data_IF_178898803113
#
_entry.id   IF_178898803113
#
_cell.length_a   1.000
_cell.length_b   1.000
_cell.length_c   1.000
_cell.angle_alpha   90.00
_cell.angle_beta   90.00
_cell.angle_gamma   90.00
#
_symmetry.space_group_name_H-M   'P 1'
#
loop_
_entity.id
_entity.type
_entity.pdbx_description
1 polymer ?
#
# COMPACT_ATOMS: atom_id res chain seq x y z
N UNK A 1 -48.90 85.83 23.78
CA UNK A 1 -48.23 85.21 24.88
C UNK A 1 -47.88 84.08 25.18
N UNK A 2 -46.66 83.22 24.94
CA UNK A 2 -46.16 82.33 26.06
C UNK A 2 -47.39 81.01 25.58
N UNK A 3 -46.77 79.63 24.79
CA UNK A 3 -45.97 78.21 25.54
C UNK A 3 -46.60 77.90 26.39
N UNK A 4 -46.74 76.64 26.95
CA UNK A 4 -45.99 75.53 26.55
C UNK A 4 -47.16 74.70 26.54
N UNK A 5 -47.24 73.68 25.92
CA UNK A 5 -46.44 72.19 25.76
C UNK A 5 -46.83 71.06 26.62
N UNK A 6 -46.94 69.82 26.82
CA UNK A 6 -46.96 68.30 27.43
C UNK A 6 -48.58 67.28 27.09
N UNK A 7 -48.49 66.79 25.98
CA UNK A 7 -48.21 65.77 25.79
C UNK A 7 -48.65 64.30 26.66
N UNK A 8 -49.63 63.72 26.08
CA UNK A 8 -49.56 62.00 26.57
C UNK A 8 -50.24 61.46 25.21
N UNK A 9 -50.15 60.96 24.69
CA UNK A 9 -50.39 59.89 23.04
C UNK A 9 -50.54 58.90 23.53
N UNK A 10 -51.96 58.31 23.71
CA UNK A 10 -52.37 56.52 23.70
C UNK A 10 -52.55 56.63 22.47
N UNK A 11 -52.02 56.94 21.08
CA UNK A 11 -52.81 56.36 19.90
C UNK A 11 -52.47 54.61 19.40
N UNK A 12 -53.36 53.96 19.52
CA UNK A 12 -53.47 52.50 19.35
C UNK A 12 -53.20 52.80 17.88
N UNK A 13 -51.88 53.12 17.32
CA UNK A 13 -51.24 52.07 15.98
C UNK A 13 -50.97 50.88 15.81
N UNK A 14 -52.63 50.30 15.29
CA UNK A 14 -52.73 49.19 14.28
C UNK A 14 -51.42 49.56 13.00
N UNK A 15 -50.34 48.95 13.21
CA UNK A 15 -49.54 49.18 12.30
C UNK A 15 -49.39 47.55 11.75
N UNK A 16 -50.55 47.57 10.31
CA UNK A 16 -49.99 46.88 9.29
C UNK A 16 -48.85 47.41 8.22
N UNK A 17 -47.44 47.15 8.36
CA UNK A 17 -46.83 47.32 7.86
C UNK A 17 -46.82 46.24 6.60
N UNK A 18 -47.36 46.79 5.23
CA UNK A 18 -46.73 46.34 3.92
C UNK A 18 -45.89 44.89 4.46
N UNK A 19 -46.61 43.89 4.03
CA UNK A 19 -45.86 42.39 4.41
C UNK A 19 -45.15 42.96 3.16
N UNK A 20 -43.64 42.90 3.44
CA UNK A 20 -43.02 42.92 1.96
C UNK A 20 -42.84 41.44 1.41
N UNK A 21 -44.03 41.33 0.52
CA UNK A 21 -43.96 40.22 -0.13
C UNK A 21 -42.73 39.99 -0.81
N UNK A 22 -41.91 39.26 -0.59
CA UNK A 22 -40.69 38.41 -0.69
C UNK A 22 -41.33 37.76 -2.09
N UNK A 23 -40.86 37.63 -3.47
CA UNK A 23 -41.37 36.88 -4.72
C UNK A 23 -40.61 35.14 -3.50
N UNK A 24 -41.96 34.87 -3.10
CA UNK A 24 -41.64 33.45 -2.74
C UNK A 24 -41.63 32.67 -3.91
N UNK A 25 -40.42 31.94 -4.45
CA UNK A 25 -40.40 30.95 -5.25
C UNK A 25 -41.60 29.89 -4.75
N UNK A 26 -42.76 29.49 -5.95
CA UNK A 26 -43.44 29.04 -5.56
C UNK A 26 -43.65 27.23 -5.83
N UNK A 27 -43.20 26.63 -5.67
CA UNK A 27 -42.52 25.07 -5.98
C UNK A 27 -43.56 24.01 -5.72
N UNK A 28 -44.88 24.64 -5.12
CA UNK A 28 -45.60 23.26 -4.79
C UNK A 28 -46.10 23.18 -6.23
N UNK A 29 -46.20 21.79 -6.54
CA UNK A 29 -46.32 21.07 -7.96
C UNK A 29 -45.36 20.53 -8.76
N UNK A 30 -44.12 21.53 -8.71
CA UNK A 30 -42.75 20.78 -9.81
C UNK A 30 -42.22 19.87 -8.58
N UNK A 31 -42.41 18.35 -8.84
CA UNK A 31 -42.13 17.39 -8.08
C UNK A 31 -40.20 17.30 -9.23
N UNK A 32 -39.28 18.61 -8.82
CA UNK A 32 -38.60 18.55 -9.28
C UNK A 32 -37.56 17.26 -8.28
N UNK A 33 -37.26 16.59 -9.39
CA UNK A 33 -36.25 15.74 -8.49
C UNK A 33 -34.95 15.44 -9.28
N UNK A 34 -33.78 15.44 -8.61
CA UNK A 34 -32.39 14.83 -8.49
C UNK A 34 -31.39 13.70 -8.22
N UNK A 35 -31.01 13.58 -9.49
CA UNK A 35 -30.40 12.08 -9.75
C UNK A 35 -29.04 11.90 -10.16
N UNK A 36 -28.04 11.50 -9.43
CA UNK A 36 -26.58 10.94 -9.85
C UNK A 36 -26.26 9.72 -10.60
N UNK A 37 -25.47 9.72 -11.99
CA UNK A 37 -24.54 8.96 -12.09
C UNK A 37 -22.78 9.11 -11.89
N UNK A 38 -22.21 8.27 -11.01
CA UNK A 38 -21.12 8.42 -10.59
C UNK A 38 -19.66 7.70 -11.74
N UNK A 39 -19.05 8.01 -11.54
CA UNK A 39 -17.46 7.27 -12.21
C UNK A 39 -16.43 7.38 -10.84
N UNK A 40 -15.82 6.42 -10.65
CA UNK A 40 -14.81 6.59 -9.72
C UNK A 40 -13.45 7.59 -10.01
N UNK A 41 -12.55 7.55 -9.43
CA UNK A 41 -11.59 8.56 -9.09
C UNK A 41 -10.06 7.52 -9.20
N UNK A 42 -9.12 7.84 -10.00
CA UNK A 42 -8.04 6.98 -9.87
C UNK A 42 -7.57 7.68 -8.64
N UNK A 43 -6.34 6.52 -7.70
CA UNK A 43 -6.24 6.50 -6.18
C UNK A 43 -5.06 7.70 -6.29
N UNK A 44 -4.60 8.69 -7.43
CA UNK A 44 -3.53 9.39 -7.43
C UNK A 44 -3.58 10.38 -7.96
N UNK A 45 -5.27 10.47 -8.90
CA UNK A 45 -5.70 11.36 -9.82
C UNK A 45 -6.97 11.73 -9.41
N UNK A 46 -6.90 13.08 -10.32
CA UNK A 46 -8.32 13.74 -10.10
C UNK A 46 -9.52 13.22 -11.32
N UNK A 47 -9.71 12.11 -11.28
CA UNK A 47 -10.20 11.65 -12.64
C UNK A 47 -11.69 10.91 -12.41
N UNK A 48 -12.62 11.07 -11.79
CA UNK A 48 -13.89 11.13 -11.01
C UNK A 48 -14.68 11.75 -11.82
N UNK A 49 -15.78 11.66 -12.15
CA UNK A 49 -16.99 12.32 -13.03
C UNK A 49 -18.77 12.36 -12.22
N UNK A 50 -19.00 12.98 -12.14
CA UNK A 50 -20.89 12.85 -11.89
C UNK A 50 -21.24 13.43 -12.78
N UNK A 51 -22.27 12.95 -13.18
CA UNK A 51 -23.22 13.15 -13.69
C UNK A 51 -24.91 13.37 -13.11
N UNK A 52 -24.53 15.21 -13.16
CA UNK A 52 -26.50 15.40 -12.42
C UNK A 52 -27.24 15.60 -13.43
N UNK A 53 -28.91 14.94 -12.93
CA UNK A 53 -29.67 14.61 -13.66
C UNK A 53 -31.22 15.33 -13.16
N UNK A 54 -31.83 16.45 -13.83
CA UNK A 54 -32.83 16.45 -13.31
C UNK A 54 -34.28 16.41 -13.84
N UNK A 55 -35.49 15.90 -13.06
CA UNK A 55 -36.68 15.65 -13.80
C UNK A 55 -37.66 16.30 -13.29
N UNK A 56 -38.88 16.95 -14.02
CA UNK A 56 -39.99 17.54 -13.31
C UNK A 56 -39.54 18.83 -13.58
N UNK A 57 -40.38 19.92 -12.53
CA UNK A 57 -40.09 21.44 -12.62
C UNK A 57 -39.87 21.80 -13.86
N UNK A 58 -39.52 23.29 -14.24
CA UNK A 58 -39.32 23.76 -15.85
C UNK A 58 -37.75 24.18 -16.26
N UNK A 59 -37.57 23.41 -17.56
CA UNK A 59 -36.65 23.50 -18.46
C UNK A 59 -36.29 25.57 -18.24
N UNK A 60 -35.24 25.87 -18.29
CA UNK A 60 -33.44 25.18 -18.13
C UNK A 60 -33.41 24.76 -17.09
N UNK A 61 -32.76 23.75 -16.85
CA UNK A 61 -32.09 23.83 -15.19
C UNK A 61 -30.61 24.15 -15.02
N UNK A 62 -30.41 24.45 -14.33
CA UNK A 62 -28.85 24.85 -13.90
C UNK A 62 -28.60 23.45 -12.85
N UNK A 63 -27.48 22.82 -12.65
CA UNK A 63 -26.59 21.80 -12.15
C UNK A 63 -25.20 22.78 -11.35
N UNK A 64 -25.44 22.20 -10.04
CA UNK A 64 -24.16 22.80 -8.89
C UNK A 64 -23.58 21.54 -8.39
N UNK A 65 -22.37 21.69 -8.25
CA UNK A 65 -21.32 20.93 -7.31
C UNK A 65 -20.60 21.55 -6.49
N UNK A 66 -20.60 21.70 -5.62
CA UNK A 66 -20.21 23.10 -4.42
C UNK A 66 -20.25 24.60 -4.75
N UNK A 67 -19.14 24.67 -5.14
CA UNK A 67 -19.26 25.82 -5.87
C UNK A 67 -18.97 26.29 -7.58
N UNK A 68 -19.19 25.15 -8.33
CA UNK A 68 -18.83 25.17 -9.86
C UNK A 68 -20.70 24.50 -10.40
N UNK A 69 -20.90 25.35 -11.65
CA UNK A 69 -22.05 25.43 -12.23
C UNK A 69 -22.12 24.68 -13.41
N UNK A 70 -22.81 23.77 -14.47
CA UNK A 70 -23.00 23.20 -15.23
C UNK A 70 -24.56 23.17 -15.87
N UNK A 71 -24.75 23.52 -17.14
CA UNK A 71 -25.78 23.68 -17.80
C UNK A 71 -25.95 22.35 -18.58
N UNK A 72 -25.28 21.26 -18.59
CA UNK A 72 -25.48 19.96 -18.98
C UNK A 72 -25.42 18.66 -17.76
N UNK A 73 -25.43 19.18 -16.52
CA UNK A 73 -25.23 18.41 -15.24
C UNK A 73 -23.85 17.52 -15.17
N UNK A 74 -22.85 17.75 -16.47
CA UNK A 74 -21.51 17.00 -15.82
C UNK A 74 -20.86 17.84 -15.38
N UNK A 75 -20.13 16.87 -14.51
CA UNK A 75 -18.69 17.55 -14.17
C UNK A 75 -17.62 16.77 -14.05
N UNK A 76 -16.60 17.08 -14.23
CA UNK A 76 -15.11 15.75 -14.13
C UNK A 76 -14.19 16.28 -14.07
N UNK A 77 -13.40 15.84 -13.59
CA UNK A 77 -12.01 16.32 -12.73
C UNK A 77 -12.01 15.81 -11.22
N UNK A 78 -12.54 14.97 -10.58
CA UNK A 78 -12.92 15.28 -9.35
C UNK A 78 -12.17 14.14 -8.79
N UNK A 79 -12.01 14.33 -7.52
CA UNK A 79 -11.14 13.58 -6.31
C UNK A 79 -12.14 12.86 -5.90
N UNK A 80 -11.83 11.44 -5.48
CA UNK A 80 -12.62 10.80 -4.62
C UNK A 80 -12.72 11.78 -3.27
N UNK A 81 -14.17 11.90 -2.86
CA UNK A 81 -14.79 12.85 -2.16
C UNK A 81 -16.08 12.63 -1.69
N UNK A 82 -16.85 13.46 -0.81
CA UNK A 82 -18.44 13.86 -1.01
C UNK A 82 -18.55 15.54 -1.63
N UNK A 83 -19.64 15.39 -2.10
CA UNK A 83 -19.70 16.18 -2.77
C UNK A 83 -21.22 17.07 -2.68
N UNK A 84 -20.99 18.45 -2.14
CA UNK A 84 -22.80 19.23 -2.30
C UNK A 84 -22.99 19.29 -3.76
N UNK A 85 -24.33 18.64 -4.21
CA UNK A 85 -24.85 18.87 -5.13
C UNK A 85 -26.30 19.31 -5.00
N UNK A 86 -26.33 20.59 -6.36
CA UNK A 86 -28.34 20.51 -6.11
C UNK A 86 -28.85 21.26 -8.01
N UNK A 87 -30.15 21.28 -8.05
CA UNK A 87 -30.47 21.28 -9.24
C UNK A 87 -31.04 22.82 -8.77
N UNK A 88 -31.47 23.38 -9.85
CA UNK A 88 -32.01 24.78 -10.41
C UNK A 88 -32.85 24.58 -11.26
N UNK A 89 -34.44 25.13 -11.10
CA UNK A 89 -35.11 25.13 -12.46
C UNK A 89 -35.57 26.47 -12.88
N UNK A 90 -36.02 26.62 -14.09
CA UNK A 90 -36.18 28.02 -14.23
C UNK A 90 -37.00 28.79 -13.72
N UNK A 91 -38.13 28.43 -12.96
CA UNK A 91 -38.79 29.12 -11.31
C UNK A 91 -38.25 29.74 -10.72
N UNK A 92 -36.71 28.85 -10.65
CA UNK A 92 -35.59 29.10 -9.52
C UNK A 92 -36.24 28.05 -8.14
N UNK A 93 -36.90 26.97 -8.03
CA UNK A 93 -37.04 26.12 -7.29
C UNK A 93 -35.84 25.05 -7.46
N UNK A 94 -34.73 24.85 -5.90
CA UNK A 94 -34.17 24.45 -5.88
C UNK A 94 -34.12 22.70 -4.78
N UNK A 95 -33.40 21.77 -5.43
CA UNK A 95 -33.74 20.67 -4.62
C UNK A 95 -32.05 19.98 -4.54
N UNK A 96 -31.56 20.11 -3.13
CA UNK A 96 -29.92 19.77 -3.10
C UNK A 96 -29.77 18.66 -2.49
N UNK A 97 -28.47 17.85 -2.89
CA UNK A 97 -28.22 16.13 -2.58
C UNK A 97 -26.65 16.62 -2.27
N UNK A 98 -26.31 15.08 -1.65
CA UNK A 98 -24.90 14.49 -1.42
C UNK A 98 -24.52 14.06 -2.33
N UNK A 99 -23.80 13.26 -2.82
CA UNK A 99 -23.18 12.64 -3.66
C UNK A 99 -21.64 12.34 -3.43
N UNK A 100 -21.11 10.62 -3.52
CA UNK A 100 -19.62 10.45 -3.14
C UNK A 100 -19.15 9.98 -4.15
N UNK A 101 -18.10 10.61 -4.33
CA UNK A 101 -17.01 9.85 -5.74
C UNK A 101 -16.10 8.80 -4.80
N UNK A 102 -15.81 7.73 -4.92
CA UNK A 102 -14.86 6.65 -4.48
C UNK A 102 -13.62 6.57 -5.48
N UNK A 103 -12.49 6.09 -4.51
CA UNK A 103 -11.56 6.10 -5.30
C UNK A 103 -11.67 4.56 -6.33
N UNK A 104 -10.93 4.26 -7.32
CA UNK A 104 -11.02 2.95 -8.32
C UNK A 104 -10.23 1.25 -6.81
N UNK A 105 -11.40 0.42 -7.37
CA UNK A 105 -10.61 -0.55 -6.85
C UNK A 105 -9.08 -0.90 -6.88
N UNK A 106 -8.29 -0.81 -5.82
CA UNK A 106 -6.75 -1.14 -6.06
C UNK A 106 -6.38 -2.23 -6.37
N UNK A 107 -4.98 -2.58 -7.07
CA UNK A 107 -4.47 -3.50 -7.09
C UNK A 107 -3.89 -4.01 -5.81
N UNK A 108 -4.43 -5.69 -6.11
CA UNK A 108 -3.80 -6.32 -4.93
C UNK A 108 -2.87 -7.72 -4.98
N UNK A 109 -2.00 -8.05 -4.21
CA UNK A 109 -1.08 -9.11 -4.29
C UNK A 109 -1.24 -9.90 -3.94
N UNK A 110 -1.55 -11.26 -5.17
CA UNK A 110 -2.21 -12.60 -4.91
C UNK A 110 -1.45 -13.83 -4.35
N UNK A 111 -0.08 -13.59 -4.90
CA UNK A 111 1.15 -14.71 -4.17
C UNK A 111 2.30 -14.11 -4.22
N UNK A 112 3.52 -14.42 -3.37
CA UNK A 112 4.44 -14.02 -3.61
C UNK A 112 5.45 -15.60 -3.52
N UNK A 113 6.15 -15.50 -4.50
CA UNK A 113 6.90 -16.79 -4.50
C UNK A 113 8.96 -16.22 -4.62
N UNK A 114 9.54 -17.17 -3.54
CA UNK A 114 10.92 -16.92 -3.73
C UNK A 114 11.64 -18.00 -3.88
N UNK A 115 12.60 -17.91 -4.47
CA UNK A 115 13.38 -18.75 -4.50
C UNK A 115 14.92 -18.41 -3.93
N UNK A 116 15.68 -19.50 -2.71
CA UNK A 116 16.35 -18.98 -1.95
C UNK A 116 17.36 -18.91 -2.38
N UNK A 117 19.13 -18.05 -2.36
CA UNK A 117 19.98 -17.91 -3.05
C UNK A 117 21.08 -18.85 -2.74
N UNK A 118 21.77 -19.55 -3.43
CA UNK A 118 23.13 -20.82 -3.26
C UNK A 118 23.98 -19.72 -2.07
N UNK A 119 24.54 -20.28 -1.30
CA UNK A 119 25.57 -19.96 -0.25
C UNK A 119 26.20 -18.97 -1.26
N UNK A 120 26.78 -17.54 -0.87
CA UNK A 120 27.94 -16.72 -1.38
C UNK A 120 27.75 -16.00 -2.89
N UNK A 121 26.46 -16.36 -3.15
CA UNK A 121 26.00 -15.75 -4.57
C UNK A 121 24.87 -15.02 -4.52
N UNK A 122 24.02 -14.02 -5.54
CA UNK A 122 23.66 -13.08 -5.79
C UNK A 122 22.72 -14.53 -6.78
N UNK A 123 21.69 -15.12 -6.09
CA UNK A 123 21.00 -15.92 -6.98
C UNK A 123 19.69 -15.80 -6.85
N UNK A 124 19.21 -15.40 -5.47
CA UNK A 124 17.70 -15.12 -5.30
C UNK A 124 16.66 -14.39 -6.22
N UNK A 125 15.47 -15.17 -6.38
CA UNK A 125 14.46 -15.18 -7.25
C UNK A 125 12.90 -14.56 -6.34
N UNK A 126 12.09 -13.37 -6.71
CA UNK A 126 11.07 -13.04 -6.13
C UNK A 126 10.06 -12.90 -7.43
N UNK A 127 9.22 -13.75 -7.64
CA UNK A 127 8.07 -13.55 -8.30
C UNK A 127 6.84 -13.19 -7.72
N UNK A 128 6.24 -12.15 -8.48
CA UNK A 128 5.12 -11.55 -7.74
C UNK A 128 4.04 -12.17 -8.29
N UNK A 129 2.60 -12.27 -7.99
CA UNK A 129 1.37 -11.99 -9.06
C UNK A 129 0.29 -10.86 -8.48
N UNK A 130 -0.53 -10.19 -9.23
CA UNK A 130 -1.16 -8.89 -8.41
C UNK A 130 -2.41 -9.29 -9.23
N UNK A 131 -3.84 -8.55 -9.03
CA UNK A 131 -5.04 -8.87 -9.75
C UNK A 131 -5.87 -7.92 -8.74
N UNK A 132 -6.93 -6.92 -9.48
CA UNK A 132 -7.57 -6.17 -9.43
C UNK A 132 -7.45 -4.98 -10.03
N UNK A 133 -7.88 -3.40 -9.80
CA UNK A 133 -7.10 -2.34 -10.35
C UNK A 133 -6.92 -2.05 -12.11
N UNK A 134 -6.51 -1.32 -12.55
CA UNK A 134 -6.51 -1.88 -13.95
C UNK A 134 -5.12 -1.63 -14.16
N UNK A 135 -4.82 -2.25 -15.79
CA UNK A 135 -3.48 -2.70 -16.27
C UNK A 135 -3.06 -1.64 -17.57
N UNK A 136 -1.74 -1.21 -17.66
CA UNK A 136 -0.66 -1.90 -16.86
C UNK A 136 -0.18 -2.08 -15.20
N UNK A 137 0.30 -3.08 -15.03
CA UNK A 137 1.34 -2.93 -13.40
C UNK A 137 2.58 -2.52 -13.54
N UNK A 138 2.67 -2.18 -12.22
CA UNK A 138 4.29 -1.46 -12.49
C UNK A 138 4.76 -2.16 -11.21
N UNK A 139 5.64 -3.14 -10.70
CA UNK A 139 6.06 -3.60 -9.71
C UNK A 139 7.63 -2.82 -9.18
N UNK A 140 8.08 -2.62 -8.52
CA UNK A 140 8.85 -1.82 -7.60
C UNK A 140 9.19 -2.06 -6.20
N UNK A 141 11.05 -2.69 -6.17
CA UNK A 141 11.57 -2.74 -4.66
C UNK A 141 11.88 -1.08 -4.04
N UNK A 142 12.08 -1.32 -3.00
CA UNK A 142 13.26 -0.20 -2.24
C UNK A 142 14.35 -0.21 -2.93
N UNK A 143 14.94 -0.83 -3.26
CA UNK A 143 16.39 -0.35 -4.05
C UNK A 143 16.19 -0.04 -5.42
N UNK A 144 14.71 0.57 -5.98
CA UNK A 144 14.93 1.16 -7.10
C UNK A 144 14.60 0.13 -8.24
N UNK A 145 14.58 -1.44 -8.06
CA UNK A 145 14.45 -1.85 -9.47
C UNK A 145 13.19 -1.93 -9.39
N UNK A 146 12.92 -2.02 -10.96
CA UNK A 146 11.31 -2.62 -11.38
C UNK A 146 11.15 -3.24 -12.38
N UNK A 147 9.84 -3.89 -12.35
CA UNK A 147 9.48 -5.13 -13.22
C UNK A 147 7.83 -4.68 -13.77
N UNK A 148 7.87 -5.17 -14.88
CA UNK A 148 6.25 -5.14 -15.25
C UNK A 148 5.89 -6.30 -15.16
N UNK A 149 6.57 -7.59 -15.22
CA UNK A 149 6.19 -9.00 -15.07
C UNK A 149 5.80 -9.35 -13.52
N UNK A 150 6.41 -8.64 -12.47
CA UNK A 150 6.77 -9.06 -11.32
C UNK A 150 7.78 -9.89 -10.88
N UNK A 151 8.53 -10.39 -11.65
CA UNK A 151 9.61 -10.97 -11.65
C UNK A 151 11.01 -10.23 -11.49
N UNK A 152 11.92 -10.73 -10.40
CA UNK A 152 12.89 -9.97 -9.82
C UNK A 152 14.19 -11.35 -9.89
N UNK A 153 15.17 -10.82 -10.27
CA UNK A 153 16.22 -11.88 -9.99
C UNK A 153 17.85 -11.71 -9.96
N UNK A 154 18.59 -12.40 -9.25
CA UNK A 154 19.93 -11.66 -8.94
C UNK A 154 20.10 -10.93 -7.61
N UNK A 155 18.69 -11.47 -6.51
CA UNK A 155 18.76 -10.85 -5.49
C UNK A 155 19.59 -11.64 -4.30
N UNK A 156 20.34 -11.18 -3.58
CA UNK A 156 21.44 -11.89 -2.25
C UNK A 156 20.17 -11.60 -1.21
N UNK A 157 20.73 -12.31 0.42
CA UNK A 157 19.88 -12.66 1.16
C UNK A 157 19.54 -11.37 1.73
N UNK A 158 18.08 -11.10 2.40
CA UNK A 158 17.68 -10.29 2.80
C UNK A 158 15.99 -10.07 3.03
N UNK A 159 15.81 -8.66 2.90
CA UNK A 159 13.84 -8.46 2.90
C UNK A 159 14.16 -7.33 2.36
N UNK A 160 13.22 -8.02 1.29
CA UNK A 160 12.98 -7.13 -0.07
C UNK A 160 11.31 -6.60 0.51
N UNK A 161 11.14 -5.28 0.39
CA UNK A 161 10.08 -4.44 0.31
C UNK A 161 9.05 -4.52 -1.23
N UNK A 162 8.36 -4.39 -1.48
CA UNK A 162 7.97 -4.81 -2.69
C UNK A 162 6.51 -4.11 -3.07
N UNK A 163 6.71 -3.25 -3.44
CA UNK A 163 5.29 -2.31 -4.07
C UNK A 163 4.86 -2.67 -5.37
N UNK A 164 3.67 -3.00 -5.71
CA UNK A 164 2.79 -2.97 -7.06
C UNK A 164 1.53 -1.54 -7.16
N UNK A 165 1.73 -1.07 -8.39
CA UNK A 165 1.10 0.02 -8.55
C UNK A 165 0.18 -0.34 -9.69
N UNK A 166 -1.09 -0.23 -9.95
CA UNK A 166 -1.86 0.43 -11.55
C UNK A 166 -1.59 1.57 -11.76
N UNK A 167 -2.40 1.07 -13.18
CA UNK A 167 -2.40 2.91 -13.83
C UNK A 167 -3.05 3.39 -13.57
N UNK A 168 -4.27 3.52 -12.34
CA UNK A 168 -4.61 4.75 -11.57
C UNK A 168 -3.85 5.10 -10.91
N UNK A 169 -2.78 4.28 -10.38
CA UNK A 169 -1.94 4.94 -9.33
C UNK A 169 -2.35 4.65 -8.15
N UNK A 170 -2.94 3.30 -7.99
CA UNK A 170 -3.78 2.78 -6.43
C UNK A 170 -2.41 1.49 -6.32
N UNK A 171 -1.91 1.31 -4.89
CA UNK A 171 -0.72 0.83 -4.49
C UNK A 171 -1.57 -0.53 -3.50
N UNK A 172 -0.09 -1.61 -3.78
CA UNK A 172 -0.39 -2.12 -2.76
C UNK A 172 1.27 -2.76 -2.12
N UNK A 173 1.50 -3.53 -0.80
CA UNK A 173 2.77 -3.40 -0.95
C UNK A 173 2.98 -4.83 0.17
N UNK A 174 3.88 -5.52 -0.23
CA UNK A 174 4.32 -6.70 0.76
C UNK A 174 5.83 -6.79 0.81
N UNK A 175 6.59 -7.16 2.09
CA UNK A 175 7.52 -7.60 2.27
C UNK A 175 7.70 -9.34 2.34
N UNK A 176 9.31 -9.44 1.23
CA UNK A 176 9.63 -10.81 0.67
C UNK A 176 11.42 -11.29 1.51
N UNK A 177 11.47 -11.97 2.01
CA UNK A 177 12.41 -12.20 2.38
C UNK A 177 12.88 -13.30 1.52
N UNK A 178 14.49 -13.24 1.72
CA UNK A 178 15.24 -14.57 0.65
C UNK A 178 16.21 -14.93 1.58
N UNK A 179 16.74 -15.93 1.69
CA UNK A 179 17.29 -16.49 2.95
C UNK A 179 18.50 -17.24 2.44
N UNK A 180 19.78 -17.73 2.58
CA UNK A 180 20.36 -18.49 1.94
C UNK A 180 19.69 -19.98 2.09
N UNK A 181 19.98 -21.33 0.51
CA UNK A 181 19.61 -22.26 0.55
C UNK A 181 20.91 -22.54 1.37
N UNK A 182 20.54 -23.90 2.45
CA UNK A 182 21.37 -24.59 2.94
C UNK A 182 21.26 -25.95 2.89
N UNK A 183 20.31 -26.25 1.60
CA UNK A 183 20.14 -27.65 0.88
C UNK A 183 21.26 -28.81 1.44
N UNK A 184 22.22 -28.51 0.83
CA UNK A 184 23.61 -29.31 1.26
C UNK A 184 24.00 -29.67 2.85
N UNK A 185 23.66 -29.19 4.02
CA UNK A 185 24.22 -29.20 4.96
C UNK A 185 23.66 -31.01 5.40
N UNK A 186 22.56 -31.22 5.29
CA UNK A 186 22.01 -32.48 5.49
C UNK A 186 23.07 -33.47 5.17
N UNK A 187 24.22 -33.33 4.42
CA UNK A 187 25.15 -34.33 3.74
C UNK A 187 26.23 -34.28 4.39
N UNK A 188 26.50 -33.18 4.98
CA UNK A 188 28.01 -32.71 6.12
C UNK A 188 27.71 -32.94 7.37
N UNK A 189 26.74 -33.13 7.49
CA UNK A 189 26.01 -33.68 9.81
C UNK A 189 26.81 -35.19 9.93
N UNK A 190 26.66 -36.29 8.72
CA UNK A 190 27.15 -37.26 9.08
C UNK A 190 28.48 -37.68 9.09
N UNK A 191 29.33 -36.19 8.28
CA UNK A 191 30.75 -36.30 7.86
C UNK A 191 31.36 -35.77 9.39
N UNK A 192 30.96 -34.92 10.02
CA UNK A 192 31.00 -34.38 11.66
C UNK A 192 30.87 -35.25 12.85
N UNK A 193 30.30 -36.22 12.69
CA UNK A 193 30.01 -37.37 13.52
C UNK A 193 31.00 -38.46 13.11
N UNK A 194 31.66 -38.67 12.60
CA UNK A 194 32.20 -39.68 11.68
C UNK A 194 33.98 -39.43 12.34
N UNK A 195 34.28 -38.29 12.43
CA UNK A 195 35.52 -37.71 12.35
C UNK A 195 35.53 -37.40 14.73
N UNK A 196 34.34 -38.30 15.13
CA UNK A 196 34.42 -38.38 16.57
C UNK A 196 34.71 -39.91 17.09
N UNK A 197 35.29 -40.35 16.13
CA UNK A 197 35.54 -41.66 16.63
C UNK A 197 37.00 -42.38 16.92
N UNK A 198 37.74 -41.96 17.97
CA UNK A 198 38.93 -42.28 17.55
C UNK A 198 40.25 -41.25 18.79
N UNK A 199 40.02 -40.95 19.76
CA UNK A 199 40.98 -40.04 20.65
C UNK A 199 41.44 -41.65 21.55
N UNK A 200 42.47 -42.27 20.99
CA UNK A 200 43.42 -43.48 21.50
C UNK A 200 44.14 -42.56 22.39
N UNK A 201 44.44 -42.57 23.52
CA UNK A 201 45.58 -41.65 24.24
C UNK A 201 46.33 -40.53 24.50
N UNK A 202 45.11 -39.92 25.73
CA UNK A 202 45.52 -38.93 26.61
C UNK A 202 45.77 -38.06 26.27
N UNK A 203 44.62 -36.82 26.16
CA UNK A 203 44.35 -35.64 26.05
C UNK A 203 42.57 -35.17 25.94
N UNK A 204 42.25 -34.88 27.04
CA UNK A 204 40.70 -34.63 27.00
C UNK A 204 40.44 -33.32 26.90
N UNK A 205 40.23 -32.63 25.30
CA UNK A 205 39.76 -31.49 25.35
C UNK A 205 38.51 -31.85 25.68
N UNK A 206 37.75 -30.79 25.92
CA UNK A 206 36.50 -30.54 26.71
C UNK A 206 35.63 -29.68 25.89
N UNK A 207 34.49 -30.50 25.43
CA UNK A 207 33.25 -29.86 24.96
C UNK A 207 33.37 -29.51 23.66
N UNK A 208 33.03 -30.67 22.91
CA UNK A 208 32.38 -30.48 21.47
C UNK A 208 30.54 -31.16 21.91
N UNK A 209 29.83 -30.31 22.34
CA UNK A 209 28.25 -30.05 22.79
C UNK A 209 27.61 -29.47 22.31
N UNK A 210 28.32 -28.59 21.99
CA UNK A 210 27.47 -26.71 21.61
C UNK A 210 28.17 -26.30 20.44
N UNK A 211 26.58 -25.84 19.34
CA UNK A 211 27.19 -25.18 18.14
C UNK A 211 28.30 -24.53 18.50
N UNK A 212 28.66 -23.44 19.59
CA UNK A 212 29.93 -22.68 19.76
C UNK A 212 31.13 -23.23 19.22
N UNK A 213 30.75 -24.65 20.61
CA UNK A 213 32.19 -25.50 20.33
C UNK A 213 32.63 -26.08 18.47
N UNK A 214 31.90 -25.85 17.81
CA UNK A 214 32.45 -26.25 16.29
C UNK A 214 32.81 -24.60 15.87
N UNK A 215 32.21 -23.93 16.23
CA UNK A 215 32.38 -22.41 15.78
C UNK A 215 33.78 -22.09 16.40
N UNK A 216 34.48 -22.42 17.33
CA UNK A 216 35.78 -22.17 17.44
C UNK A 216 36.90 -23.10 16.89
N UNK A 217 36.54 -24.04 16.66
CA UNK A 217 37.51 -25.18 15.26
C UNK A 217 37.35 -24.70 13.91
N UNK A 218 36.21 -23.93 13.16
CA UNK A 218 36.48 -23.51 11.93
C UNK A 218 37.29 -22.47 11.39
N UNK A 219 37.58 -21.62 13.15
CA UNK A 219 38.53 -20.47 13.00
C UNK A 219 40.05 -21.18 12.98
N UNK A 220 40.13 -22.17 13.76
CA UNK A 220 41.59 -23.25 14.11
C UNK A 220 41.86 -24.12 12.45
N UNK A 221 40.88 -24.49 11.69
CA UNK A 221 41.49 -24.74 10.44
C UNK A 221 41.94 -23.93 9.78
N UNK A 222 42.20 -22.55 9.31
CA UNK A 222 42.85 -21.76 8.69
C UNK A 222 44.03 -21.79 9.35
N UNK A 223 44.17 -22.72 10.72
CA UNK A 223 46.13 -22.75 10.86
C UNK A 223 46.48 -24.03 11.13
N UNK A 224 45.88 -25.11 10.90
CA UNK A 224 45.80 -25.84 10.57
C UNK A 224 46.97 -26.66 9.29
N UNK A 225 47.10 -26.17 8.71
CA UNK A 225 47.55 -26.55 7.24
C UNK A 225 48.75 -26.37 7.34
N UNK A 226 49.52 -25.91 8.41
CA UNK A 226 51.18 -26.28 8.34
C UNK A 226 51.86 -27.14 9.31
N UNK A 227 51.06 -28.17 10.06
CA UNK A 227 51.60 -29.21 11.10
C UNK A 227 50.88 -30.40 10.33
N UNK A 228 52.11 -31.49 9.97
CA UNK A 228 51.40 -32.83 9.53
C UNK A 228 51.03 -33.54 10.33
N UNK A 229 50.40 -34.71 9.19
CA UNK A 229 49.69 -35.87 9.72
C UNK A 229 47.97 -35.08 9.55
N UNK A 230 47.85 -35.79 8.79
CA UNK A 230 46.24 -35.71 8.22
C UNK A 230 45.32 -36.80 7.69
N UNK A 231 44.43 -37.59 8.02
CA UNK A 231 43.77 -39.03 7.67
C UNK A 231 43.18 -38.76 6.58
N UNK A 232 42.82 -39.89 5.90
CA UNK A 232 42.53 -39.75 4.34
C UNK A 232 41.43 -39.43 3.94
N UNK A 233 41.17 -38.49 4.19
CA UNK A 233 39.77 -37.77 4.04
C UNK A 233 40.79 -35.99 3.75
N UNK A 234 41.14 -36.12 2.77
CA UNK A 234 41.63 -34.70 2.81
C UNK A 234 40.89 -33.21 2.89
N UNK A 235 41.47 -31.99 3.17
CA UNK A 235 40.47 -30.85 3.44
C UNK A 235 39.55 -30.70 2.69
N UNK A 236 38.83 -30.33 3.75
CA UNK A 236 37.24 -29.75 3.14
C UNK A 236 37.76 -28.70 2.28
N UNK A 237 36.75 -28.97 0.94
CA UNK A 237 36.90 -27.92 -0.06
C UNK A 237 37.06 -26.17 0.27
N UNK A 238 37.14 -25.15 0.13
CA UNK A 238 36.98 -23.59 0.17
C UNK A 238 35.46 -23.34 0.34
N UNK A 239 35.05 -23.64 -0.63
CA UNK A 239 33.55 -23.67 -1.13
C UNK A 239 32.83 -24.09 0.08
N UNK A 240 32.80 -25.54 0.89
CA UNK A 240 31.86 -25.97 2.07
C UNK A 240 32.81 -25.20 3.44
N UNK A 241 33.47 -24.60 3.39
CA UNK A 241 33.91 -23.75 4.26
C UNK A 241 33.23 -22.31 4.92
N UNK A 242 33.14 -21.39 3.18
CA UNK A 242 32.10 -20.48 3.47
C UNK A 242 30.55 -21.07 2.74
N UNK A 243 30.32 -22.16 2.83
CA UNK A 243 28.89 -22.47 3.20
C UNK A 243 28.58 -22.51 4.90
N UNK A 244 29.60 -23.47 5.45
CA UNK A 244 29.29 -23.46 7.09
C UNK A 244 29.61 -22.19 7.60
N UNK A 245 30.20 -20.56 6.70
CA UNK A 245 30.50 -19.39 7.49
C UNK A 245 29.30 -18.98 7.24
N UNK A 246 28.43 -18.92 5.74
CA UNK A 246 27.07 -18.65 5.83
C UNK A 246 26.08 -18.96 6.72
N UNK A 247 26.44 -19.97 7.21
CA UNK A 247 25.08 -20.26 8.71
C UNK A 247 25.20 -19.44 9.33
N UNK A 248 26.56 -19.05 9.53
CA UNK A 248 26.48 -18.31 11.14
C UNK A 248 26.38 -16.94 10.90
N UNK A 249 26.41 -16.60 9.74
CA UNK A 249 26.08 -15.32 9.64
C UNK A 249 24.56 -15.20 9.22
N UNK A 250 23.77 -15.93 8.69
CA UNK A 250 22.62 -16.05 8.35
C UNK A 250 21.78 -16.18 9.65
N UNK A 251 22.05 -17.07 10.86
CA UNK A 251 21.40 -17.62 12.05
C UNK A 251 21.92 -16.63 13.31
N UNK A 252 23.04 -15.64 12.89
CA UNK A 252 23.35 -14.33 13.74
C UNK A 252 22.46 -12.63 13.51
N UNK A 253 21.42 -13.15 12.99
CA UNK A 253 20.89 -11.97 12.86
C UNK A 253 19.53 -12.02 13.03
N UNK A 254 19.07 -13.19 13.89
CA UNK A 254 17.94 -13.79 14.17
C UNK A 254 17.88 -14.04 15.81
N UNK A 255 18.37 -13.41 16.83
CA UNK A 255 18.14 -13.46 18.27
C UNK A 255 18.67 -12.14 18.83
#
# INVERSE_FOLDING_TARGET
MKKTINLLLAGLLLGCTPDRVTPQVDCTGSDLELAFTVKKSGCQEDSGEIQITGTGGELPYQFFINDKSSDSGDFNGLSAGVYSAKVQDAKGCIVEGQVSVDNEDGVNIVSVKSENTPCGKDGGTITIAATGGSLPYTFKMADGKTSDTGEFSGLGVGNYDISVTDNNGCSSQQQVSIIADISLINDIMPIIKSNCVGCHSGRVSPNLSTAEGVIANATRVRNITKAGDMPPSGPLSDDKIDEIACWVSSGALNN
#
